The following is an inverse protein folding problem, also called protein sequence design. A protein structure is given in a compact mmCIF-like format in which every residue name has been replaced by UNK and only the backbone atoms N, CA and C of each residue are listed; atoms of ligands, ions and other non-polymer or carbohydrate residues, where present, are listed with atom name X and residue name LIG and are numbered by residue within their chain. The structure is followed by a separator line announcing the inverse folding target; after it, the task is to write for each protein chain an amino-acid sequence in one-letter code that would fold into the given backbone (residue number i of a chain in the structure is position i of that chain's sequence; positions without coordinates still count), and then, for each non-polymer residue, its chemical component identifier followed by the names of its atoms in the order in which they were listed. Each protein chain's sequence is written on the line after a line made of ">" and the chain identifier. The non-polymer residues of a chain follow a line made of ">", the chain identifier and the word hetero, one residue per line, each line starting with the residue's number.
data_IF_927326322602
#
_entry.id   IF_927326322602
#
_cell.length_a   1.000
_cell.length_b   1.000
_cell.length_c   1.000
_cell.angle_alpha   90.00
_cell.angle_beta   90.00
_cell.angle_gamma   90.00
#
_symmetry.space_group_name_H-M   'P 1'
#
loop_
_entity.id
_entity.type
_entity.pdbx_description
1 polymer ?
#
# COMPACT_ATOMS: atom_id res chain seq x y z
N UNK A 1 13.00 34.56 -53.56
CA UNK A 1 12.15 34.16 -52.49
C UNK A 1 13.06 34.14 -51.39
N UNK A 2 12.56 34.15 -49.86
CA UNK A 2 13.65 34.82 -49.20
C UNK A 2 13.68 33.62 -48.36
N UNK A 3 15.08 33.45 -48.52
CA UNK A 3 15.19 32.55 -46.90
C UNK A 3 14.66 32.18 -46.10
N UNK A 4 14.32 32.98 -45.38
CA UNK A 4 13.52 32.90 -44.37
C UNK A 4 11.95 32.01 -44.35
N UNK A 5 11.52 31.55 -45.54
CA UNK A 5 10.66 30.79 -46.19
C UNK A 5 10.52 29.46 -46.08
N UNK A 6 12.17 28.91 -46.41
CA UNK A 6 12.73 27.93 -46.44
C UNK A 6 12.91 27.88 -44.96
N UNK A 7 13.40 28.32 -43.93
CA UNK A 7 13.27 28.00 -42.97
C UNK A 7 12.04 27.78 -42.00
N UNK A 8 11.30 28.62 -42.12
CA UNK A 8 9.97 28.21 -41.49
C UNK A 8 9.12 26.87 -41.80
N UNK A 9 9.44 26.21 -43.31
CA UNK A 9 9.01 25.13 -43.88
C UNK A 9 9.51 23.92 -42.90
N UNK A 10 10.60 24.24 -43.18
CA UNK A 10 12.04 23.46 -42.33
C UNK A 10 11.29 22.74 -40.57
N UNK A 11 11.36 24.42 -40.29
CA UNK A 11 10.99 24.38 -38.79
C UNK A 11 9.28 23.74 -38.34
N UNK A 12 8.42 23.93 -39.60
CA UNK A 12 6.99 23.27 -39.54
C UNK A 12 7.13 21.57 -39.86
N UNK A 13 7.51 21.09 -40.94
CA UNK A 13 8.46 19.95 -40.67
C UNK A 13 9.07 19.22 -39.69
N UNK A 14 9.68 19.59 -38.83
CA UNK A 14 10.05 19.47 -37.75
C UNK A 14 9.06 19.23 -36.65
N UNK A 15 8.70 20.12 -36.44
CA UNK A 15 7.30 19.92 -35.90
C UNK A 15 6.27 19.25 -36.00
N UNK A 16 5.85 18.83 -37.25
CA UNK A 16 5.47 17.37 -37.55
C UNK A 16 5.97 16.26 -37.68
N UNK A 17 6.98 15.95 -37.53
CA UNK A 17 7.71 14.80 -36.90
C UNK A 17 7.82 13.94 -35.58
N UNK A 18 7.10 14.87 -34.43
CA UNK A 18 6.87 14.79 -33.53
C UNK A 18 5.62 14.08 -33.00
N UNK A 19 4.91 13.37 -34.02
CA UNK A 19 4.15 12.75 -33.73
C UNK A 19 4.59 11.53 -33.35
N UNK A 20 4.24 11.41 -31.35
CA UNK A 20 4.94 10.15 -30.40
C UNK A 20 3.96 9.18 -31.64
N UNK A 21 4.32 8.07 -31.54
CA UNK A 21 3.79 6.69 -31.93
C UNK A 21 3.42 6.44 -30.30
N UNK A 22 2.38 6.95 -29.45
CA UNK A 22 1.78 5.95 -29.07
C UNK A 22 1.28 4.91 -29.73
N UNK A 23 1.74 3.58 -29.63
CA UNK A 23 1.68 2.48 -29.56
C UNK A 23 0.42 2.06 -28.21
N UNK A 24 -0.73 1.61 -29.20
CA UNK A 24 -1.98 1.43 -28.82
C UNK A 24 -1.87 -0.03 -27.93
N UNK A 25 -1.17 -0.19 -26.95
CA UNK A 25 -0.71 -1.51 -26.64
C UNK A 25 -2.08 -1.86 -26.07
N UNK A 26 -2.43 -3.62 -26.39
CA UNK A 26 -3.52 -3.94 -25.55
C UNK A 26 -3.30 -4.78 -24.51
N UNK A 27 -2.31 -3.67 -23.69
CA UNK A 27 -2.32 -4.17 -22.33
C UNK A 27 -3.12 -3.33 -21.38
N UNK A 28 -4.02 -3.20 -20.62
CA UNK A 28 -4.65 -2.50 -20.03
C UNK A 28 -3.96 -2.29 -18.17
N UNK A 29 -3.72 -1.19 -18.28
CA UNK A 29 -3.00 -0.67 -16.85
C UNK A 29 -4.01 -0.82 -15.80
N UNK A 30 -3.97 -1.51 -15.01
CA UNK A 30 -4.75 -1.08 -13.68
C UNK A 30 -4.55 -0.51 -12.36
N UNK A 31 -5.36 0.13 -11.55
CA UNK A 31 -4.84 0.91 -10.22
C UNK A 31 -5.71 0.39 -9.21
N UNK A 32 -5.28 0.92 -7.92
CA UNK A 32 -6.39 0.62 -7.31
C UNK A 32 -7.69 0.70 -7.37
N UNK A 33 -7.66 2.12 -7.80
CA UNK A 33 -9.40 2.40 -8.23
C UNK A 33 -10.13 1.76 -9.34
N UNK A 34 -9.31 1.24 -10.18
CA UNK A 34 -9.93 0.56 -11.28
C UNK A 34 -10.21 -0.58 -11.24
N UNK A 35 -9.46 -1.42 -10.13
CA UNK A 35 -9.03 -2.75 -10.53
C UNK A 35 -10.60 -3.53 -10.22
N UNK A 36 -11.13 -3.18 -9.05
CA UNK A 36 -12.19 -4.14 -9.10
C UNK A 36 -13.56 -3.58 -10.11
N UNK A 37 -13.76 -2.21 -10.56
CA UNK A 37 -14.31 -1.80 -11.02
C UNK A 37 -14.41 -3.10 -12.58
N UNK A 38 -13.26 -3.44 -12.89
CA UNK A 38 -13.32 -3.73 -14.45
C UNK A 38 -12.87 -5.57 -14.31
N UNK A 39 -12.21 -6.04 -13.37
CA UNK A 39 -11.81 -6.90 -13.39
C UNK A 39 -12.98 -7.99 -12.41
N UNK A 40 -13.96 -7.28 -11.65
CA UNK A 40 -14.67 -7.68 -10.36
C UNK A 40 -14.03 -9.27 -10.03
N UNK A 41 -12.94 -9.42 -9.59
CA UNK A 41 -12.05 -10.11 -9.41
C UNK A 41 -12.58 -10.65 -8.09
N UNK A 42 -13.45 -10.05 -6.70
CA UNK A 42 -13.93 -10.29 -5.57
C UNK A 42 -15.16 -10.72 -5.27
N UNK A 43 -15.84 -10.07 -6.87
CA UNK A 43 -17.15 -10.76 -6.54
C UNK A 43 -17.53 -12.06 -7.52
N UNK A 44 -16.92 -12.46 -8.21
CA UNK A 44 -16.35 -13.78 -9.11
C UNK A 44 -17.83 -13.40 -10.25
N UNK A 45 -18.31 -12.27 -10.18
CA UNK A 45 -18.74 -11.50 -11.30
C UNK A 45 -17.78 -11.23 -12.78
N UNK A 46 -17.09 -11.64 -12.81
CA UNK A 46 -15.88 -11.11 -13.11
C UNK A 46 -16.07 -11.09 -15.13
N UNK A 47 -16.40 -10.15 -15.89
CA UNK A 47 -16.90 -9.81 -17.06
C UNK A 47 -16.36 -11.09 -17.96
N UNK A 48 -14.99 -11.09 -17.59
CA UNK A 48 -14.03 -12.43 -18.65
C UNK A 48 -13.01 -12.33 -17.92
N UNK A 49 -12.21 -13.59 -18.40
CA UNK A 49 -11.17 -13.72 -17.62
C UNK A 49 -9.97 -13.05 -18.03
N UNK A 50 -8.98 -12.63 -16.76
CA UNK A 50 -8.34 -11.51 -16.81
C UNK A 50 -6.64 -12.46 -16.44
N UNK A 51 -5.65 -12.10 -17.35
CA UNK A 51 -4.39 -12.06 -16.89
C UNK A 51 -3.60 -10.67 -16.71
N UNK A 52 -3.33 -11.06 -15.47
CA UNK A 52 -2.81 -9.71 -14.71
C UNK A 52 -0.87 -9.67 -13.81
N UNK A 53 0.11 -8.98 -14.97
CA UNK A 53 1.04 -8.85 -14.06
C UNK A 53 1.43 -7.92 -13.00
N UNK A 54 1.54 -8.52 -11.89
CA UNK A 54 2.21 -7.38 -10.92
C UNK A 54 3.72 -7.68 -11.06
N UNK A 55 3.70 -6.01 -11.28
CA UNK A 55 5.83 -5.31 -11.84
C UNK A 55 5.47 -4.10 -10.72
N UNK A 56 7.19 -4.03 -10.56
CA UNK A 56 7.66 -2.96 -10.68
C UNK A 56 8.66 -2.08 -11.29
N UNK A 57 8.72 -0.63 -11.78
CA UNK A 57 9.19 -0.15 -12.78
C UNK A 57 11.14 -0.50 -13.02
N UNK A 58 11.53 -0.28 -11.66
CA UNK A 58 12.91 -0.47 -11.75
C UNK A 58 13.29 -2.12 -11.39
N UNK A 59 12.43 -2.85 -11.41
CA UNK A 59 12.49 -4.22 -11.79
C UNK A 59 13.38 -4.76 -13.39
N UNK A 60 14.90 -5.42 -13.11
CA UNK A 60 14.97 -5.56 -14.53
C UNK A 60 14.48 -6.77 -15.17
N UNK A 61 13.97 -7.73 -14.33
CA UNK A 61 13.11 -9.03 -15.02
C UNK A 61 11.80 -8.44 -15.63
N UNK A 62 10.94 -7.73 -15.41
CA UNK A 62 9.84 -7.23 -15.62
C UNK A 62 10.22 -6.39 -16.76
N UNK A 63 11.41 -5.47 -17.17
CA UNK A 63 11.45 -5.18 -18.36
C UNK A 63 11.97 -5.99 -19.20
N UNK A 64 12.42 -7.15 -18.87
CA UNK A 64 12.41 -8.19 -19.75
C UNK A 64 11.25 -8.54 -20.50
N UNK A 65 10.26 -9.07 -19.69
CA UNK A 65 8.88 -9.59 -19.66
C UNK A 65 7.93 -8.73 -20.45
N UNK A 66 7.92 -7.56 -20.34
CA UNK A 66 7.18 -6.43 -21.13
C UNK A 66 7.12 -6.17 -22.47
N UNK A 67 7.85 -7.22 -23.83
CA UNK A 67 7.51 -6.87 -24.45
C UNK A 67 7.44 -8.18 -25.00
N UNK A 68 7.10 -9.62 -24.21
CA UNK A 68 6.82 -10.33 -24.39
C UNK A 68 5.04 -10.53 -23.77
N UNK A 69 5.25 -9.33 -22.96
CA UNK A 69 3.40 -9.75 -22.39
C UNK A 69 2.81 -8.76 -23.37
N UNK A 70 3.27 -7.84 -24.05
CA UNK A 70 2.44 -7.25 -25.10
C UNK A 70 2.26 -7.82 -25.77
N UNK A 71 3.01 -8.71 -26.39
CA UNK A 71 2.57 -9.82 -27.73
C UNK A 71 1.75 -11.03 -27.30
N UNK A 72 1.62 -10.78 -25.88
CA UNK A 72 0.55 -12.09 -25.35
C UNK A 72 -0.84 -11.21 -24.92
N UNK A 73 -0.91 -9.67 -24.81
CA UNK A 73 -1.98 -9.16 -24.56
C UNK A 73 -2.74 -9.05 -26.18
N UNK A 74 -1.47 -8.81 -27.67
CA UNK A 74 -1.85 -9.24 -29.22
C UNK A 74 -2.71 -10.39 -29.36
N UNK A 75 -2.16 -11.30 -28.95
CA UNK A 75 -2.69 -12.64 -29.26
C UNK A 75 -3.88 -13.02 -28.15
N UNK A 76 -4.01 -12.86 -27.39
CA UNK A 76 -5.24 -13.33 -26.10
C UNK A 76 -6.30 -12.26 -26.75
N UNK A 77 -6.17 -11.15 -27.40
CA UNK A 77 -7.25 -10.19 -27.75
C UNK A 77 -8.11 -10.58 -28.01
N UNK A 78 -9.32 -10.13 -27.26
CA UNK A 78 -10.83 -10.71 -27.13
C UNK A 78 -11.31 -12.17 -26.63
N UNK A 79 -10.64 -12.98 -26.47
CA UNK A 79 -10.31 -13.93 -25.26
C UNK A 79 -10.31 -13.82 -23.89
N UNK A 80 -8.98 -13.42 -23.43
CA UNK A 80 -8.76 -13.19 -22.30
C UNK A 80 -7.91 -11.48 -22.20
N UNK A 81 -8.65 -10.83 -20.80
CA UNK A 81 -7.79 -9.51 -20.55
C UNK A 81 -6.69 -9.90 -19.97
N UNK A 82 -5.45 -9.04 -20.62
CA UNK A 82 -4.35 -8.83 -20.27
C UNK A 82 -3.98 -7.37 -19.51
N UNK A 83 -3.73 -7.41 -18.49
CA UNK A 83 -3.42 -6.35 -17.97
C UNK A 83 -2.14 -6.40 -16.82
N UNK A 84 -1.67 -5.24 -16.46
CA UNK A 84 -0.88 -5.01 -15.24
C UNK A 84 -0.77 -3.90 -14.51
N UNK A 85 -0.52 -4.04 -13.38
CA UNK A 85 -0.46 -3.19 -11.97
C UNK A 85 0.78 -3.05 -11.59
N UNK A 86 1.39 -1.36 -11.62
CA UNK A 86 2.55 -1.10 -10.87
C UNK A 86 2.57 -0.99 -9.41
N UNK A 87 2.97 -1.93 -8.28
CA UNK A 87 2.54 -2.18 -7.15
C UNK A 87 3.41 -1.22 -6.30
N UNK A 88 4.35 -0.67 -6.98
CA UNK A 88 5.00 0.58 -6.18
C UNK A 88 4.00 1.64 -5.91
N UNK A 89 3.40 2.07 -7.01
CA UNK A 89 2.12 3.13 -6.93
C UNK A 89 0.99 2.25 -5.94
N UNK A 90 0.65 1.03 -6.45
CA UNK A 90 -0.55 0.28 -5.80
C UNK A 90 0.01 -0.68 -4.86
N UNK A 91 0.30 0.00 -3.81
CA UNK A 91 1.00 -1.10 -2.45
C UNK A 91 0.10 -2.27 -1.95
N UNK A 92 -1.70 -1.32 -2.07
CA UNK A 92 -2.45 -2.02 -1.18
C UNK A 92 -3.32 -3.24 -2.32
N UNK A 93 -3.22 -2.91 -3.54
CA UNK A 93 -3.27 -5.06 -4.49
C UNK A 93 -2.45 -5.72 -4.05
N UNK A 94 -0.71 -5.34 -3.98
CA UNK A 94 0.30 -5.76 -3.45
C UNK A 94 -0.23 -6.70 -2.41
N UNK A 95 -0.35 -6.43 -1.14
CA UNK A 95 -0.79 -6.81 0.27
C UNK A 95 -1.90 -7.44 -0.20
N UNK A 96 -2.94 -7.36 -0.72
CA UNK A 96 -3.99 -8.06 -0.78
C UNK A 96 -3.99 -9.35 -1.35
N UNK A 97 -3.15 -9.14 -2.25
CA UNK A 97 -2.74 -10.30 -3.45
C UNK A 97 -1.31 -11.20 -3.15
N UNK A 98 -0.91 -10.79 -1.65
CA UNK A 98 0.59 -11.47 -1.19
C UNK A 98 1.53 -11.22 -2.19
N UNK A 99 1.55 -10.35 -3.26
CA UNK A 99 2.99 -10.25 -3.77
C UNK A 99 4.10 -9.94 -3.09
N UNK A 100 4.94 -10.65 -2.99
CA UNK A 100 6.79 -10.95 -2.13
C UNK A 100 7.57 -10.40 -3.59
N UNK A 101 7.15 -10.66 -4.58
CA UNK A 101 8.32 -10.33 -5.74
C UNK A 101 7.56 -10.31 -7.05
N UNK A 102 8.73 -9.77 -7.59
CA UNK A 102 8.30 -9.50 -9.23
C UNK A 102 9.55 -9.78 -10.09
N UNK A 103 8.56 -9.99 -11.64
CA UNK A 103 7.31 -10.21 -11.68
C UNK A 103 6.60 -11.13 -11.47
N UNK A 104 5.02 -11.19 -11.07
CA UNK A 104 4.36 -12.16 -10.22
C UNK A 104 2.85 -11.88 -11.45
N UNK A 105 2.46 -13.09 -12.29
CA UNK A 105 1.65 -12.85 -12.82
C UNK A 105 -0.03 -14.18 -12.25
N UNK A 106 -1.20 -13.66 -12.06
CA UNK A 106 -1.96 -14.16 -11.68
C UNK A 106 -3.10 -14.22 -13.24
N UNK A 107 -3.66 -14.95 -12.72
CA UNK A 107 -5.21 -15.52 -13.52
C UNK A 107 -5.88 -15.21 -12.73
N UNK A 108 -7.27 -14.27 -13.12
CA UNK A 108 -8.57 -14.49 -12.81
C UNK A 108 -9.62 -14.90 -13.57
N UNK A 109 -10.53 -15.69 -12.74
CA UNK A 109 -10.89 -16.45 -13.66
C UNK A 109 -12.63 -16.95 -11.75
N UNK A 110 -13.63 -16.62 -12.42
CA UNK A 110 -14.94 -16.81 -11.26
C UNK A 110 -14.47 -16.39 -9.95
N UNK A 111 -13.98 -15.37 -9.46
CA UNK A 111 -14.01 -15.31 -7.84
C UNK A 111 -12.60 -15.89 -7.29
N UNK A 112 -11.58 -16.44 -8.14
CA UNK A 112 -10.39 -17.19 -7.93
C UNK A 112 -9.03 -16.45 -8.82
N UNK A 113 -8.09 -16.46 -7.95
CA UNK A 113 -6.82 -16.23 -8.79
C UNK A 113 -6.11 -17.37 -8.82
N UNK A 114 -5.18 -17.15 -9.76
CA UNK A 114 -4.76 -18.81 -9.91
C UNK A 114 -2.92 -18.28 -10.48
N UNK A 115 -2.00 -18.42 -9.64
CA UNK A 115 -0.91 -18.37 -9.54
C UNK A 115 0.10 -18.75 -11.02
N UNK A 116 0.59 -18.30 -11.70
CA UNK A 116 1.99 -18.69 -12.84
C UNK A 116 3.06 -18.85 -12.43
N UNK A 117 3.47 -20.00 -12.57
CA UNK A 117 5.06 -20.55 -12.37
C UNK A 117 5.65 -21.43 -13.21
N UNK A 118 5.05 -21.37 -14.24
CA UNK A 118 5.73 -22.06 -15.68
C UNK A 118 7.09 -20.65 -16.17
N UNK A 119 7.19 -20.80 -17.51
CA UNK A 119 8.48 -20.16 -18.02
C UNK A 119 7.37 -19.34 -18.61
N UNK A 120 8.29 -17.75 -18.93
CA UNK A 120 7.98 -16.44 -18.96
C UNK A 120 7.91 -16.30 -20.26
N UNK A 121 7.44 -17.38 -21.10
CA UNK A 121 7.60 -17.46 -22.97
C UNK A 121 5.84 -17.18 -23.01
N UNK A 122 5.54 -16.26 -24.53
CA UNK A 122 4.56 -16.35 -24.79
C UNK A 122 3.31 -17.39 -25.37
N UNK A 123 4.28 -18.19 -25.19
CA UNK A 123 3.21 -19.99 -25.33
C UNK A 123 2.45 -20.13 -24.43
N UNK A 124 3.41 -20.47 -23.47
CA UNK A 124 3.02 -20.52 -21.79
C UNK A 124 2.16 -19.60 -20.98
N UNK A 125 1.95 -18.50 -21.65
CA UNK A 125 1.55 -17.26 -20.99
C UNK A 125 0.32 -17.61 -21.77
N UNK A 126 0.15 -17.66 -22.53
CA UNK A 126 -1.24 -17.72 -23.93
C UNK A 126 -1.59 -19.23 -23.48
N UNK A 127 -0.87 -20.12 -23.33
CA UNK A 127 -1.76 -21.88 -22.98
C UNK A 127 -2.16 -21.08 -21.09
N UNK A 128 -1.62 -20.78 -20.61
CA UNK A 128 -1.73 -20.76 -19.26
C UNK A 128 -3.33 -19.65 -19.05
N UNK A 129 -3.27 -18.75 -20.15
CA UNK A 129 -4.93 -17.66 -19.95
C UNK A 129 -5.57 -18.76 -20.30
N UNK A 130 -5.47 -19.12 -21.42
CA UNK A 130 -6.65 -19.95 -22.24
C UNK A 130 -7.30 -21.72 -21.40
N UNK A 131 -6.28 -21.92 -20.33
CA UNK A 131 -6.89 -22.80 -19.45
C UNK A 131 -6.46 -23.53 -18.85
N UNK A 132 -4.66 -23.39 -18.91
CA UNK A 132 -3.91 -24.15 -18.13
C UNK A 132 -3.72 -24.08 -16.72
N UNK A 133 -4.37 -22.85 -16.40
CA UNK A 133 -4.57 -22.07 -14.87
C UNK A 133 -5.73 -23.09 -14.03
N UNK A 134 -6.03 -24.02 -14.95
CA UNK A 134 -6.94 -24.89 -14.02
C UNK A 134 -6.74 -26.25 -13.37
N UNK A 135 -4.95 -25.93 -13.97
CA UNK A 135 -4.29 -27.08 -13.20
C UNK A 135 -3.39 -26.72 -12.41
N UNK A 136 -4.12 -25.39 -11.61
CA UNK A 136 -3.61 -25.33 -10.35
C UNK A 136 -4.03 -24.49 -9.17
N UNK A 137 -3.55 -24.89 -8.42
CA UNK A 137 -4.65 -24.24 -6.99
C UNK A 137 -5.60 -23.07 -7.11
N UNK A 138 -6.27 -22.78 -7.27
CA UNK A 138 -6.78 -21.30 -7.04
C UNK A 138 -7.33 -20.72 -5.75
N UNK A 139 -6.61 -19.74 -5.36
CA UNK A 139 -7.22 -18.97 -4.15
C UNK A 139 -8.00 -17.92 -4.37
N UNK A 140 -8.75 -18.44 -3.54
CA UNK A 140 -10.18 -17.49 -3.41
C UNK A 140 -9.98 -15.74 -3.17
N UNK A 141 -10.16 -15.05 -4.33
CA UNK A 141 -10.12 -13.76 -4.33
C UNK A 141 -10.67 -12.92 -2.64
N UNK A 142 -9.80 -12.57 -1.63
CA UNK A 142 -10.77 -11.93 -0.78
C UNK A 142 -11.53 -10.62 -1.42
N UNK A 143 -12.76 -10.31 -1.17
CA UNK A 143 -13.39 -9.06 -0.98
C UNK A 143 -12.83 -7.84 -1.13
N UNK A 144 -12.38 -6.79 -2.04
CA UNK A 144 -12.12 -5.57 -2.01
C UNK A 144 -12.10 -4.91 -0.31
N UNK A 145 -11.11 -4.02 0.31
CA UNK A 145 -12.34 -3.59 1.81
C UNK A 145 -13.47 -2.56 1.18
N UNK A 146 -14.43 -3.00 1.97
CA UNK A 146 -15.48 -1.94 2.16
C UNK A 146 -14.90 -0.86 3.17
N UNK A 147 -16.35 -0.03 2.39
CA UNK A 147 -16.00 1.44 3.76
C UNK A 147 -16.29 0.36 4.69
N UNK A 148 -17.20 0.05 5.29
CA UNK A 148 -17.32 -1.01 6.51
C UNK A 148 -15.61 -1.27 7.10
N UNK A 149 -15.25 -2.27 6.43
CA UNK A 149 -13.77 -2.37 6.94
C UNK A 149 -12.75 -1.01 7.37
N UNK A 150 -13.06 -0.40 6.40
CA UNK A 150 -12.02 1.28 6.86
C UNK A 150 -12.78 1.61 8.11
N UNK A 151 -13.94 1.80 8.50
CA UNK A 151 -14.66 1.96 9.68
C UNK A 151 -14.57 1.33 11.02
N UNK A 152 -14.46 -0.03 10.63
CA UNK A 152 -13.60 -0.97 11.97
C UNK A 152 -12.27 -1.38 11.78
N UNK A 153 -11.06 -0.38 10.78
CA UNK A 153 -10.10 -0.41 11.35
C UNK A 153 -10.03 0.67 11.94
N UNK A 154 -10.18 1.98 11.47
CA UNK A 154 -10.34 2.69 12.63
C UNK A 154 -11.10 2.48 14.27
N UNK A 155 -11.86 2.07 14.31
CA UNK A 155 -12.59 1.56 15.75
C UNK A 155 -11.52 1.10 16.52
N UNK A 156 -10.52 -0.36 15.72
CA UNK A 156 -9.69 -1.29 16.09
C UNK A 156 -8.37 -0.65 16.21
N UNK A 157 -8.23 0.43 15.89
CA UNK A 157 -6.82 1.20 16.00
C UNK A 157 -7.14 2.03 16.91
N UNK A 158 -8.44 2.74 17.21
CA UNK A 158 -8.99 3.75 18.31
C UNK A 158 -8.60 2.92 19.55
N UNK A 159 -9.39 1.50 19.46
CA UNK A 159 -9.21 0.56 20.46
C UNK A 159 -7.95 0.64 20.91
N UNK A 160 -6.85 0.17 19.92
CA UNK A 160 -5.63 -0.26 20.13
C UNK A 160 -4.78 0.26 20.50
N UNK A 161 -5.21 1.77 20.54
CA UNK A 161 -4.58 2.65 20.46
C UNK A 161 -4.87 3.01 22.10
N UNK A 162 -6.03 3.19 22.95
CA UNK A 162 -6.76 3.02 24.08
C UNK A 162 -6.37 2.55 25.08
N UNK A 163 -5.95 0.86 24.28
CA UNK A 163 -5.61 -0.12 25.29
C UNK A 163 -3.85 -0.12 25.68
N UNK A 164 -3.04 0.75 24.59
CA UNK A 164 -1.77 1.08 24.83
C UNK A 164 -1.57 2.39 25.84
N UNK A 165 -2.54 3.16 25.47
CA UNK A 165 -2.49 4.57 26.38
C UNK A 165 -2.88 3.96 27.98
N UNK A 166 -3.78 3.29 27.70
CA UNK A 166 -4.15 2.76 29.54
C UNK A 166 -3.31 1.69 30.06
N UNK A 167 -2.46 0.57 29.26
CA UNK A 167 -1.23 0.12 29.55
C UNK A 167 0.25 1.20 30.53
N UNK A 168 0.20 2.11 29.16
CA UNK A 168 1.29 2.94 29.37
C UNK A 168 1.12 4.03 30.80
N UNK A 169 -0.46 4.46 30.48
CA UNK A 169 -0.93 5.19 31.75
C UNK A 169 -1.18 4.60 33.11
N UNK A 170 -0.91 3.15 33.40
CA UNK A 170 -0.90 3.08 34.62
C UNK A 170 0.57 2.76 35.24
N UNK A 171 1.71 3.02 34.21
CA UNK A 171 3.14 3.46 35.19
C UNK A 171 3.31 4.96 35.13
N UNK A 172 2.62 5.81 34.31
CA UNK A 172 2.44 7.28 34.26
C UNK A 172 1.74 8.00 35.37
N UNK A 173 0.06 6.91 35.74
CA UNK A 173 -0.37 7.64 37.01
C UNK A 173 0.53 7.28 38.07
N UNK A 174 0.65 5.96 38.20
CA UNK A 174 2.07 5.52 39.59
C UNK A 174 2.71 6.48 39.54
N UNK A 175 3.84 6.93 38.56
CA UNK A 175 5.01 7.55 38.75
C UNK A 175 4.49 8.96 39.04
N UNK A 176 3.16 9.37 38.45
CA UNK A 176 2.35 11.24 39.03
C UNK A 176 2.57 11.28 40.85
N UNK A 177 1.65 9.32 40.96
CA UNK A 177 1.08 9.39 42.68
C UNK A 177 2.64 9.66 43.42
N UNK A 178 3.14 9.16 42.77
CA UNK A 178 4.96 8.92 43.86
C UNK A 178 5.31 9.83 43.71
N UNK A 179 5.76 10.59 42.38
CA UNK A 179 6.21 12.22 42.61
C UNK A 179 5.45 12.84 43.11
N UNK A 180 4.12 13.06 43.49
CA UNK A 180 3.25 14.02 43.84
C UNK A 180 3.35 13.57 45.55
N UNK A 181 3.74 12.21 46.38
CA UNK A 181 4.01 11.63 47.81
C UNK A 181 5.27 12.14 48.04
N UNK A 182 6.09 11.91 47.14
CA UNK A 182 7.63 12.38 47.74
C UNK A 182 7.63 13.90 47.94
N UNK A 183 7.07 14.81 46.71
CA UNK A 183 6.83 15.88 46.83
C UNK A 183 6.68 16.28 48.01
N UNK A 184 5.11 16.25 48.24
CA UNK A 184 4.66 16.57 49.74
C UNK A 184 5.09 16.07 51.02
N UNK A 185 5.82 14.91 51.30
CA UNK A 185 6.87 14.34 52.44
C UNK A 185 8.03 15.82 52.89
N UNK A 186 8.37 15.77 51.35
CA UNK A 186 9.37 16.59 51.48
C UNK A 186 9.44 18.03 52.12
N UNK A 187 8.08 18.62 51.59
CA UNK A 187 7.65 19.35 51.66
C UNK A 187 6.93 20.04 52.94
N UNK A 188 6.28 18.65 53.86
CA UNK A 188 6.34 18.44 55.33
C UNK A 188 7.38 18.46 55.98
N UNK A 189 8.69 17.96 55.66
CA UNK A 189 10.07 17.89 56.69
C UNK A 189 10.02 18.93 57.02
N UNK A 190 10.13 20.31 55.60
CA UNK A 190 10.48 21.54 55.67
C UNK A 190 9.94 22.15 56.53
N UNK A 191 8.86 21.98 57.01
CA UNK A 191 7.53 22.82 57.57
C UNK A 191 7.60 21.96 58.70
N UNK A 192 8.24 20.47 59.29
CA UNK A 192 8.57 20.50 60.80
C UNK A 192 10.31 21.08 61.17
N UNK A 193 10.83 21.23 60.08
CA UNK A 193 12.07 21.29 60.87
C UNK A 193 12.32 22.84 61.51
N UNK A 194 11.07 23.56 61.11
CA UNK A 194 10.96 25.04 61.54
C UNK A 194 10.26 24.95 62.94
N UNK A 195 9.82 24.30 63.54
CA UNK A 195 8.76 24.15 64.20
C UNK A 195 9.54 23.75 65.82
N UNK A 196 10.84 23.31 65.63
CA UNK A 196 11.47 22.48 67.08
C UNK A 196 12.93 23.44 67.38
N UNK A 197 13.09 24.44 66.85
CA UNK A 197 13.99 25.35 67.64
C UNK A 197 13.34 26.45 68.72
N UNK A 198 12.68 25.56 69.69
CA UNK A 198 12.74 26.38 71.19
C UNK A 198 13.64 27.18 71.44
N UNK A 199 13.12 28.33 71.50
CA UNK A 199 14.57 29.21 72.01
C UNK A 199 14.27 29.28 73.45
N UNK A 200 15.18 29.10 73.86
CA UNK A 200 15.57 29.06 76.18
C UNK A 200 15.59 30.54 76.04
N UNK A 201 14.36 30.94 76.79
CA UNK A 201 14.03 32.49 77.18
C UNK A 201 15.19 32.26 78.86
N UNK A 202 15.88 33.15 79.35
CA UNK A 202 16.41 33.33 80.96
C UNK A 202 15.41 34.34 81.56
N UNK A 203 15.01 33.48 82.45
CA UNK A 203 14.27 33.88 83.70
C UNK A 203 15.16 35.56 84.21
N UNK A 204 14.68 36.55 83.98
CA UNK A 204 15.54 37.41 84.87
C UNK A 204 14.13 37.60 86.44
N UNK A 205 15.11 37.94 87.67
CA UNK A 205 14.39 38.14 88.72
C UNK A 205 14.16 39.88 88.50
N UNK A 206 12.74 40.03 89.30
CA UNK A 206 12.38 41.00 90.27
C UNK A 206 11.62 40.86 90.89
N UNK A 207 10.63 41.26 92.23
CA UNK A 207 11.81 41.67 93.35
C UNK A 207 11.51 40.66 94.77
#
# INVERSE_FOLDING_TARGET
>A
MSSWQFLCVALLALLGALQLVAADSNVIVLTNADFEHKTQAGSGATTGDWLVEFYAPWCGHCKKLAPIYEKVADELKGEVNVAKVDVTDNAELGKRFGIRGFPTVLHFSHGKSYKFTGKRTLEDLAAFARGGFKSVDGEVVGAAPSFLDFAKQQALDVKRDFITLLATKKNVLLVTFSSGLLLGLLLGCMCGCCTSRGSKAPKSKKE
#
